data_IF_231836453832
#
_entry.id   IF_231836453832
#
_cell.length_a   1.000
_cell.length_b   1.000
_cell.length_c   1.000
_cell.angle_alpha   90.00
_cell.angle_beta   90.00
_cell.angle_gamma   90.00
#
_symmetry.space_group_name_H-M   'P 1'
#
loop_
_entity.id
_entity.type
_entity.pdbx_description
1 polymer ?
#
# COMPACT_ATOMS: atom_id res chain seq x y z
N UNK A 1 7.53 5.74 9.78
CA UNK A 1 7.85 4.50 10.58
C UNK A 1 6.69 3.64 10.69
N UNK A 2 6.59 2.68 11.05
CA UNK A 2 5.81 1.02 10.74
C UNK A 2 3.96 1.95 10.99
N UNK A 3 3.68 2.80 11.55
CA UNK A 3 2.52 2.82 12.03
C UNK A 3 1.90 4.44 10.44
N UNK A 4 3.01 5.27 10.55
CA UNK A 4 2.83 5.50 8.94
C UNK A 4 2.93 5.05 7.35
N UNK A 5 3.42 4.01 7.73
CA UNK A 5 3.19 3.06 6.51
C UNK A 5 2.40 2.18 6.22
N UNK A 6 1.41 2.33 7.50
CA UNK A 6 -0.08 1.30 7.63
C UNK A 6 -1.07 2.12 7.14
N UNK A 7 -0.67 3.65 7.63
CA UNK A 7 -1.87 4.61 7.11
C UNK A 7 -1.92 4.77 5.62
N UNK A 8 -0.72 4.72 4.81
CA UNK A 8 0.05 4.51 3.57
C UNK A 8 -0.57 3.87 2.86
N UNK A 9 -0.92 2.93 3.42
CA UNK A 9 -1.32 1.35 2.27
C UNK A 9 -2.85 1.33 2.74
N UNK A 10 -3.51 1.74 3.97
CA UNK A 10 -4.63 1.83 3.66
C UNK A 10 -5.35 3.23 2.86
N UNK A 11 -4.66 4.56 2.84
CA UNK A 11 -4.87 5.04 1.85
C UNK A 11 -5.03 4.71 0.90
N UNK A 12 -4.04 4.08 0.09
CA UNK A 12 -3.87 3.12 -1.30
C UNK A 12 -4.94 2.15 -1.80
N UNK A 13 -5.33 1.32 -0.69
CA UNK A 13 -6.69 0.35 -0.09
C UNK A 13 -7.47 1.28 -0.60
N UNK A 14 -8.07 2.49 0.04
CA UNK A 14 -9.21 3.49 -0.46
C UNK A 14 -9.08 4.03 -1.45
N UNK A 15 -7.96 3.83 -1.68
CA UNK A 15 -7.95 5.15 -3.77
C UNK A 15 -7.68 6.26 -3.43
N UNK A 16 -6.66 6.52 -2.75
CA UNK A 16 -6.02 7.83 -2.67
C UNK A 16 -5.15 8.07 -4.00
N UNK A 17 -5.13 8.47 -5.04
CA UNK A 17 -4.40 9.09 -6.59
C UNK A 17 -3.08 9.49 -5.62
N UNK A 18 -2.79 10.17 -4.96
CA UNK A 18 -1.42 10.56 -4.07
C UNK A 18 -1.49 9.88 -2.79
N UNK A 19 0.07 9.99 -2.71
CA UNK A 19 0.27 9.63 -1.41
C UNK A 19 2.07 10.00 -1.15
N UNK A 20 1.91 11.31 -0.20
CA UNK A 20 3.25 12.04 0.18
C UNK A 20 4.01 11.32 1.39
N UNK A 21 5.55 10.78 0.81
CA UNK A 21 5.65 9.86 2.00
C UNK A 21 7.11 10.36 1.93
N UNK A 22 8.24 10.26 2.76
CA UNK A 22 9.83 10.43 3.38
C UNK A 22 10.25 9.19 3.28
N UNK A 23 9.60 8.18 3.25
CA UNK A 23 9.88 6.40 3.21
C UNK A 23 9.87 6.03 1.79
N UNK A 24 9.92 6.12 0.99
CA UNK A 24 9.57 5.95 -0.33
C UNK A 24 9.75 4.47 -0.64
N UNK A 25 10.79 3.89 0.05
CA UNK A 25 10.90 2.22 -0.20
C UNK A 25 10.40 1.49 0.58
N UNK A 26 10.21 1.16 1.63
CA UNK A 26 8.99 0.71 2.43
C UNK A 26 7.16 0.80 1.83
N UNK A 27 6.92 2.11 1.51
CA UNK A 27 5.78 2.36 0.70
C UNK A 27 5.72 1.50 -0.73
N UNK A 28 7.06 1.64 -1.50
CA UNK A 28 6.66 0.74 -2.73
C UNK A 28 6.76 -0.75 -2.97
N UNK A 29 7.33 -1.24 -1.65
CA UNK A 29 7.54 -3.08 -0.80
C UNK A 29 6.05 -3.11 -0.37
N UNK A 30 5.44 -2.29 0.72
CA UNK A 30 4.13 -2.56 0.90
C UNK A 30 3.16 -2.58 -0.63
N UNK A 31 3.20 -1.89 -1.23
CA UNK A 31 2.19 -1.25 -2.36
C UNK A 31 2.09 -2.64 -3.41
N UNK A 32 3.46 -3.39 -3.70
CA UNK A 32 3.47 -4.33 -4.33
C UNK A 32 2.91 -5.79 -3.80
N UNK A 33 3.04 -5.85 -2.37
CA UNK A 33 2.36 -7.11 -1.40
C UNK A 33 1.03 -6.81 -1.59
N UNK A 34 0.65 -5.09 -1.48
CA UNK A 34 -0.87 -5.38 -1.31
C UNK A 34 -1.46 -5.76 -2.67
N UNK A 35 -1.11 -5.61 -3.80
CA UNK A 35 -1.18 -5.78 -5.52
C UNK A 35 -1.74 -7.02 -5.70
N UNK A 36 -0.62 -7.74 -4.85
CA UNK A 36 -0.26 -9.43 -5.07
C UNK A 36 -1.52 -10.18 -4.16
N UNK A 37 -2.09 -9.40 -2.55
CA UNK A 37 -2.89 -10.03 -2.34
C UNK A 37 -4.21 -9.67 -2.98
N UNK A 38 -4.55 -8.45 -3.34
CA UNK A 38 -5.85 -8.39 -4.94
C UNK A 38 -6.11 -9.04 -5.52
N UNK A 39 -4.74 -9.70 -6.48
CA UNK A 39 -4.89 -10.54 -7.40
C UNK A 39 -5.73 -11.86 -6.79
N UNK A 40 -4.68 -12.34 -5.85
CA UNK A 40 -5.16 -13.76 -5.15
C UNK A 40 -6.56 -13.68 -4.91
N UNK A 41 -7.08 -12.64 -3.98
CA UNK A 41 -8.51 -12.52 -3.74
C UNK A 41 -9.43 -12.40 -4.82
N UNK A 42 -9.20 -11.86 -5.79
CA UNK A 42 -9.97 -12.17 -7.53
C UNK A 42 -10.31 -13.19 -7.89
N UNK A 43 -8.90 -14.24 -7.60
CA UNK A 43 -9.19 -15.48 -8.35
C UNK A 43 -10.01 -16.36 -7.60
N UNK A 44 -10.21 -16.43 -5.94
CA UNK A 44 -10.73 -16.74 -5.03
C UNK A 44 -11.90 -16.46 -5.12
#
# INVERSE_FOLDING_TARGET
GAATLAAELAAAAGGADFIRTHEPRPLRDGLAVLAALKETARIR
#
